data_IF_288057920451
#
_entry.id   IF_288057920451
#
_cell.length_a   1.000
_cell.length_b   1.000
_cell.length_c   1.000
_cell.angle_alpha   90.00
_cell.angle_beta   90.00
_cell.angle_gamma   90.00
#
_symmetry.space_group_name_H-M   'P 1'
#
loop_
_entity.id
_entity.type
_entity.pdbx_description
1 polymer ?
#
# COMPACT_ATOMS: atom_id res chain seq x y z
N UNK A 1 -18.26 -6.28 37.67
CA UNK A 1 -19.09 -5.79 37.03
C UNK A 1 -20.56 -6.41 37.36
N UNK A 2 -21.59 -5.05 37.95
CA UNK A 2 -23.04 -5.16 38.37
C UNK A 2 -23.60 -5.43 36.72
N UNK A 3 -24.45 -6.36 36.64
CA UNK A 3 -25.01 -6.48 35.64
C UNK A 3 -26.44 -6.30 35.96
N UNK A 4 -26.91 -5.26 34.04
CA UNK A 4 -27.62 -4.42 34.56
C UNK A 4 -28.92 -5.42 33.45
N UNK A 5 -30.20 -5.56 34.23
CA UNK A 5 -31.24 -6.39 33.36
C UNK A 5 -31.88 -5.44 32.06
N UNK A 6 -31.22 -4.35 31.93
CA UNK A 6 -31.98 -3.47 30.74
C UNK A 6 -31.39 -2.93 30.02
N UNK A 7 -30.02 -3.30 30.20
CA UNK A 7 -28.59 -2.30 29.41
C UNK A 7 -28.61 -3.81 28.29
N UNK A 8 -28.85 -3.70 26.69
CA UNK A 8 -28.19 -5.07 26.45
C UNK A 8 -26.92 -4.34 25.43
N UNK A 9 -25.86 -5.08 25.52
CA UNK A 9 -24.93 -4.28 24.71
C UNK A 9 -24.78 -5.14 23.46
N UNK A 10 -24.82 -4.36 22.16
CA UNK A 10 -24.22 -5.60 21.01
C UNK A 10 -23.02 -5.03 20.58
N UNK A 11 -22.17 -5.94 19.77
CA UNK A 11 -20.86 -5.49 19.08
C UNK A 11 -20.67 -4.61 18.38
N UNK A 12 -19.99 -3.50 17.91
CA UNK A 12 -20.10 -2.97 16.89
C UNK A 12 -19.76 -3.67 15.84
N UNK A 13 -20.85 -3.50 14.98
CA UNK A 13 -20.62 -4.13 12.91
C UNK A 13 -19.44 -3.65 12.45
N UNK A 14 -18.63 -2.91 12.75
CA UNK A 14 -17.66 -2.16 12.08
C UNK A 14 -16.56 -2.36 12.73
N UNK A 15 -16.37 -2.07 14.18
CA UNK A 15 -15.33 -3.13 14.64
C UNK A 15 -15.08 -4.84 14.44
N UNK A 16 -16.48 -5.29 14.50
CA UNK A 16 -16.41 -6.78 14.45
C UNK A 16 -15.54 -7.21 12.61
N UNK A 17 -15.88 -6.04 11.77
CA UNK A 17 -16.13 -6.28 10.12
C UNK A 17 -13.77 -6.10 10.43
N UNK A 18 -13.32 -4.76 11.12
CA UNK A 18 -11.98 -4.54 11.20
C UNK A 18 -11.47 -5.60 12.00
N UNK A 19 -11.52 -6.27 12.63
CA UNK A 19 -11.25 -7.31 13.08
C UNK A 19 -11.16 -8.47 12.26
N UNK A 20 -11.72 -8.53 11.32
CA UNK A 20 -11.72 -9.39 10.57
C UNK A 20 -10.97 -9.68 9.18
N UNK A 21 -10.47 -8.30 9.20
CA UNK A 21 -9.71 -7.83 8.21
C UNK A 21 -8.18 -7.63 8.78
N UNK A 22 -7.98 -7.65 10.19
CA UNK A 22 -6.78 -8.10 10.87
C UNK A 22 -7.05 -9.34 10.48
N UNK A 23 -7.16 -10.28 10.98
CA UNK A 23 -6.99 -11.86 10.99
C UNK A 23 -6.51 -11.82 9.72
N UNK A 24 -6.99 -11.38 8.54
CA UNK A 24 -7.06 -11.58 7.00
C UNK A 24 -5.04 -11.42 6.84
N UNK A 25 -4.66 -10.22 7.14
CA UNK A 25 -4.18 -9.13 6.92
C UNK A 25 -2.91 -9.69 7.63
N UNK A 26 -3.13 -10.69 8.85
CA UNK A 26 -1.69 -11.24 9.29
C UNK A 26 -1.94 -13.19 8.72
N UNK A 27 -2.98 -13.49 8.03
CA UNK A 27 -2.35 -14.53 7.61
C UNK A 27 -1.71 -15.01 6.68
N UNK A 28 -0.25 -16.06 6.90
CA UNK A 28 1.27 -15.90 5.98
C UNK A 28 1.26 -15.66 4.82
N UNK A 29 0.29 -16.23 4.44
CA UNK A 29 -0.28 -15.91 2.90
C UNK A 29 -0.82 -14.63 1.89
N UNK A 30 -1.38 -14.15 3.26
CA UNK A 30 -1.58 -12.52 2.74
C UNK A 30 -0.64 -11.47 3.44
N UNK A 31 -0.14 -11.99 4.12
CA UNK A 31 1.03 -10.86 4.96
C UNK A 31 1.90 -10.16 4.16
N UNK A 32 2.97 -11.54 3.31
CA UNK A 32 3.67 -10.56 2.00
C UNK A 32 3.44 -10.06 1.26
N UNK A 33 2.41 -9.88 0.89
CA UNK A 33 1.99 -8.53 0.02
C UNK A 33 1.31 -7.75 0.71
N UNK A 34 0.65 -7.54 2.18
CA UNK A 34 0.20 -6.60 2.73
C UNK A 34 1.63 -5.56 2.91
N UNK A 35 2.67 -6.57 2.94
CA UNK A 35 4.36 -5.73 3.70
C UNK A 35 4.72 -5.31 2.53
N UNK A 36 4.64 -5.74 1.50
CA UNK A 36 4.87 -5.48 0.08
C UNK A 36 4.44 -4.63 -0.56
N UNK A 37 3.20 -4.08 -0.52
CA UNK A 37 1.85 -2.90 -0.79
C UNK A 37 2.62 -2.02 0.16
N UNK A 38 2.62 -1.92 1.75
CA UNK A 38 2.89 -0.85 2.55
C UNK A 38 4.50 -0.44 2.29
N UNK A 39 5.55 -1.39 1.90
CA UNK A 39 6.93 -0.92 1.66
C UNK A 39 6.73 0.12 0.32
N UNK A 40 5.94 -0.50 -1.01
CA UNK A 40 5.61 0.51 -2.08
C UNK A 40 5.41 1.99 -1.50
N UNK A 41 3.93 1.72 -0.60
CA UNK A 41 3.90 3.08 -0.91
C UNK A 41 4.24 4.50 0.24
N UNK A 42 4.76 3.47 1.25
CA UNK A 42 5.75 4.68 2.30
C UNK A 42 6.81 4.97 1.52
N UNK A 43 7.16 3.71 0.57
CA UNK A 43 8.70 4.08 -0.44
C UNK A 43 8.17 5.53 -1.13
N UNK A 44 6.83 5.30 -2.04
CA UNK A 44 6.80 6.63 -2.90
C UNK A 44 6.55 7.50 -2.56
N UNK A 45 5.67 7.90 -1.31
CA UNK A 45 4.93 9.12 -0.30
C UNK A 45 5.79 9.62 0.40
N UNK A 46 7.05 8.88 0.55
CA UNK A 46 8.09 9.76 1.58
C UNK A 46 9.16 10.56 0.60
N UNK A 47 8.85 10.37 -1.19
CA UNK A 47 10.24 10.98 -1.44
C UNK A 47 9.18 11.53 -2.71
N UNK A 48 9.05 12.87 -2.72
CA UNK A 48 8.26 13.90 -3.53
C UNK A 48 8.58 13.76 -5.27
N UNK A 49 9.72 13.39 -5.38
CA UNK A 49 10.00 13.23 -7.15
C UNK A 49 9.38 12.08 -7.23
N UNK A 50 9.64 11.11 -6.72
CA UNK A 50 8.80 9.65 -6.81
C UNK A 50 7.31 9.60 -6.59
N UNK A 51 6.94 10.52 -6.07
CA UNK A 51 5.31 10.73 -6.00
C UNK A 51 4.98 11.57 -7.42
N UNK A 52 5.94 12.37 -7.80
CA UNK A 52 5.59 12.95 -8.44
C UNK A 52 5.35 11.90 -10.47
N UNK A 53 6.72 11.35 -10.12
CA UNK A 53 6.59 10.32 -11.35
C UNK A 53 5.49 9.04 -11.47
N UNK A 54 5.09 9.24 -9.79
CA UNK A 54 3.80 8.47 -9.58
C UNK A 54 2.80 8.93 -10.43
N UNK A 55 2.47 9.69 -9.84
CA UNK A 55 1.11 10.55 -9.93
C UNK A 55 1.15 10.92 -12.00
N UNK A 56 2.00 11.32 -12.56
CA UNK A 56 1.89 11.15 -14.00
C UNK A 56 1.70 9.97 -14.90
N UNK A 57 1.92 8.51 -14.17
CA UNK A 57 1.85 7.16 -14.59
C UNK A 57 0.41 6.96 -14.27
N UNK A 58 -0.10 7.55 -13.37
CA UNK A 58 -1.22 6.92 -12.85
C UNK A 58 -1.95 7.75 -13.39
N UNK A 59 -2.01 9.25 -13.79
CA UNK A 59 -3.12 9.94 -13.60
C UNK A 59 -3.50 10.70 -12.96
N UNK A 60 -2.47 10.99 -11.46
CA UNK A 60 -3.21 11.84 -10.60
C UNK A 60 -3.90 10.90 -9.54
N UNK A 61 -3.57 9.47 -9.55
CA UNK A 61 -4.73 8.61 -8.81
C UNK A 61 -3.72 8.21 -7.72
N UNK A 62 -4.51 8.69 -6.65
CA UNK A 62 -3.43 8.14 -5.34
C UNK A 62 -3.52 6.99 -5.11
N UNK A 63 -2.79 6.33 -4.24
CA UNK A 63 -2.60 4.68 -4.02
C UNK A 63 -2.93 4.53 -2.95
N UNK A 64 -2.74 5.52 -2.01
CA UNK A 64 -2.86 5.56 -0.21
C UNK A 64 -4.91 6.22 -0.06
N UNK A 65 -5.44 5.66 -0.09
CA UNK A 65 -6.77 5.91 0.72
C UNK A 65 -6.66 6.15 1.75
N UNK A 66 -6.62 6.76 2.87
CA UNK A 66 -7.06 6.69 4.24
C UNK A 66 -8.51 6.72 4.59
N UNK A 67 -8.66 5.79 5.27
CA UNK A 67 -10.04 4.96 6.08
C UNK A 67 -10.10 5.30 7.46
N UNK A 68 -11.34 5.48 8.21
CA UNK A 68 -11.50 5.53 9.43
C UNK A 68 -10.97 4.43 10.45
N UNK A 69 -10.42 3.31 9.77
CA UNK A 69 -9.84 2.39 10.19
C UNK A 69 -8.28 2.12 9.72
N UNK A 70 -7.49 1.59 10.41
CA UNK A 70 -6.83 1.09 9.86
C UNK A 70 -6.10 -0.27 8.93
N UNK A 71 -7.02 -1.12 9.45
CA UNK A 71 -7.39 -2.68 8.52
C UNK A 71 -8.31 -2.09 7.39
N UNK A 72 -8.91 -1.47 7.12
CA UNK A 72 -9.73 -1.03 6.00
C UNK A 72 -9.13 0.35 5.33
N UNK A 73 -7.63 0.89 5.74
CA UNK A 73 -7.22 1.57 4.68
C UNK A 73 -6.42 0.42 3.94
N UNK A 74 -5.78 -0.45 4.79
CA UNK A 74 -4.70 -1.59 4.41
C UNK A 74 -4.90 -2.33 2.84
N UNK A 75 -6.16 -2.85 3.27
CA UNK A 75 -7.01 -3.25 1.87
C UNK A 75 -7.63 -2.50 0.83
N UNK A 76 -7.73 -1.56 1.27
CA UNK A 76 -7.91 -0.18 0.51
C UNK A 76 -6.89 0.19 -0.27
N UNK A 77 -5.74 0.35 0.29
CA UNK A 77 -4.69 0.75 -0.77
C UNK A 77 -4.43 -0.74 -1.34
N UNK A 78 -4.32 -1.94 -1.02
CA UNK A 78 -3.91 -2.80 -1.71
C UNK A 78 -4.85 -3.02 -3.10
N UNK A 79 -6.16 -2.50 -3.35
CA UNK A 79 -7.26 -2.51 -3.86
C UNK A 79 -7.10 -1.53 -5.41
N UNK A 80 -6.66 -0.30 -4.46
CA UNK A 80 -6.01 0.74 -5.50
C UNK A 80 -4.50 0.35 -6.35
N UNK A 81 -3.51 -0.03 -5.48
CA UNK A 81 -2.21 -0.76 -6.18
C UNK A 81 -2.58 -1.72 -6.85
N UNK A 82 -3.53 -2.34 -7.22
CA UNK A 82 -4.05 -3.65 -7.94
C UNK A 82 -4.87 -2.59 -9.52
N UNK A 83 -5.28 -2.24 -8.69
CA UNK A 83 -6.12 -1.43 -10.18
C UNK A 83 -5.09 -0.30 -10.59
N UNK A 84 -3.90 0.16 -10.39
CA UNK A 84 -2.69 0.82 -11.17
C UNK A 84 -1.70 -0.09 -11.28
N UNK A 85 -1.68 -1.42 -11.46
CA UNK A 85 -0.73 -2.57 -11.88
C UNK A 85 -0.06 -2.40 -12.76
N UNK A 86 -0.59 -2.11 -14.03
CA UNK A 86 -0.38 -1.58 -15.41
C UNK A 86 0.81 -0.83 -15.26
N UNK A 87 0.06 0.55 -15.07
CA UNK A 87 0.68 2.10 -15.02
C UNK A 87 1.77 1.85 -13.95
N UNK A 88 1.92 1.25 -12.92
CA UNK A 88 3.04 1.18 -11.58
C UNK A 88 4.46 0.16 -12.52
N UNK A 89 3.85 -1.10 -13.19
CA UNK A 89 4.84 -1.66 -13.95
C UNK A 89 5.15 -0.74 -15.27
N UNK A 90 4.71 0.16 -15.73
CA UNK A 90 5.08 1.18 -16.90
C UNK A 90 5.87 2.43 -16.19
N UNK A 91 6.01 2.54 -14.55
CA UNK A 91 6.72 3.35 -14.39
C UNK A 91 7.99 2.91 -14.02
N UNK A 92 7.81 2.09 -13.27
CA UNK A 92 9.33 1.50 -12.82
C UNK A 92 10.33 0.62 -13.71
N UNK A 93 9.31 0.75 -15.15
CA UNK A 93 10.17 0.47 -16.39
C UNK A 93 10.40 1.87 -17.70
N UNK A 94 10.12 3.10 -16.93
CA UNK A 94 10.31 4.11 -17.95
C UNK A 94 11.33 4.61 -17.32
N UNK A 95 12.21 5.65 -18.48
CA UNK A 95 13.23 6.28 -18.80
C UNK A 95 13.39 7.43 -17.71
N UNK A 96 12.42 7.96 -17.19
CA UNK A 96 12.41 8.70 -15.91
C UNK A 96 12.89 8.58 -14.85
N UNK A 97 11.92 6.69 -14.44
CA UNK A 97 12.41 6.29 -13.04
C UNK A 97 14.14 5.95 -13.20
N UNK A 98 14.64 5.52 -14.32
CA UNK A 98 15.43 5.17 -14.29
C UNK A 98 16.69 6.25 -14.49
N UNK A 99 16.09 7.48 -14.34
CA UNK A 99 17.35 8.49 -14.70
C UNK A 99 17.13 8.64 -13.49
N UNK A 100 16.15 9.14 -12.52
CA UNK A 100 16.31 9.75 -11.05
C UNK A 100 16.94 9.17 -10.39
N UNK A 101 16.44 7.36 -10.71
CA UNK A 101 16.82 6.33 -9.54
C UNK A 101 18.72 6.17 -10.44
N UNK A 102 19.51 6.58 -11.26
CA UNK A 102 20.54 6.30 -11.73
C UNK A 102 21.52 8.09 -11.37
N UNK A 103 21.05 9.14 -11.36
CA UNK A 103 21.77 10.40 -11.10
C UNK A 103 21.03 10.85 -10.43
N UNK A 104 20.15 11.42 -9.27
CA UNK A 104 19.27 11.93 -8.90
C UNK A 104 19.26 11.63 -7.59
N UNK A 105 18.85 10.15 -7.23
CA UNK A 105 18.41 9.57 -6.64
C UNK A 105 19.89 9.57 -4.80
N UNK A 106 19.98 10.11 -3.57
CA UNK A 106 20.93 9.37 -2.87
C UNK A 106 20.66 7.12 -2.94
N UNK A 107 22.24 7.13 -2.29
CA UNK A 107 22.43 5.68 -1.71
C UNK A 107 21.27 5.07 -1.70
N UNK A 108 20.56 5.13 -0.37
CA UNK A 108 19.80 4.68 0.52
C UNK A 108 18.15 4.61 -0.42
N UNK A 109 18.02 5.48 -0.77
CA UNK A 109 17.29 5.60 -1.78
C UNK A 109 16.89 4.97 -3.07
N UNK A 110 18.24 4.67 -3.93
CA UNK A 110 18.65 3.39 -4.66
C UNK A 110 18.64 2.33 -4.13
N UNK A 111 18.34 2.01 -3.18
CA UNK A 111 18.76 0.40 -2.66
C UNK A 111 17.41 -0.06 -2.42
N UNK A 112 15.95 1.22 -1.97
CA UNK A 112 14.94 0.99 -1.89
C UNK A 112 14.16 1.11 -3.05
N UNK A 113 14.57 1.62 -3.70
CA UNK A 113 14.00 2.00 -5.51
C UNK A 113 14.08 0.28 -6.11
N UNK A 114 15.54 -0.07 -6.01
CA UNK A 114 15.57 -1.40 -6.77
C UNK A 114 14.40 -2.49 -6.50
N UNK A 115 14.89 -2.25 -5.02
CA UNK A 115 14.14 -3.53 -3.99
C UNK A 115 11.92 -3.36 -4.58
N UNK A 116 11.44 -2.03 -4.26
CA UNK A 116 10.61 -1.46 -5.20
C UNK A 116 10.11 -1.98 -6.85
N UNK A 117 11.41 -1.51 -7.03
CA UNK A 117 11.31 -2.24 -8.74
C UNK A 117 11.16 -3.61 -8.92
N UNK A 118 11.60 -4.43 -7.90
CA UNK A 118 12.12 -6.10 -8.04
C UNK A 118 10.35 -6.40 -7.82
N UNK A 119 9.85 -6.33 -6.64
CA UNK A 119 8.75 -6.21 -6.05
C UNK A 119 7.66 -6.09 -7.35
N UNK A 120 7.78 -5.02 -7.76
CA UNK A 120 6.38 -4.68 -8.86
C UNK A 120 6.63 -5.35 -10.40
N UNK A 121 8.33 -5.87 -10.80
CA UNK A 121 8.43 -6.84 -11.86
C UNK A 121 7.95 -8.28 -11.67
N UNK A 122 8.12 -8.39 -10.27
CA UNK A 122 8.01 -9.72 -10.07
C UNK A 122 6.39 -10.89 -10.72
N UNK A 123 6.66 -12.23 -10.94
CA UNK A 123 5.48 -12.90 -11.34
C UNK A 123 4.57 -13.52 -10.13
N UNK A 124 4.06 -13.64 -9.17
CA UNK A 124 2.18 -12.84 -9.71
C UNK A 124 2.38 -11.07 -8.96
N UNK A 125 3.11 -10.00 -9.59
CA UNK A 125 2.54 -8.85 -8.70
C UNK A 125 1.20 -8.55 -9.12
#
# INVERSE_FOLDING_TARGET
>A
MEKREHLYWVSCSAHCIDLMLEDICEDPMVENVVNNARFITTFIYNHNNILDIMRTHTHERELLRPVATRFASQYITLDSINGQRSNLIRMVASEEWENYMSRHAPTRVREKGKKVTDIIQSKPF
#
